data_IF_595664483011
#
_entry.id   IF_595664483011
#
_cell.length_a   1.000
_cell.length_b   1.000
_cell.length_c   1.000
_cell.angle_alpha   90.00
_cell.angle_beta   90.00
_cell.angle_gamma   90.00
#
_symmetry.space_group_name_H-M   'P 1'
#
loop_
_entity.id
_entity.type
_entity.pdbx_description
1 polymer ?
#
# COMPACT_ATOMS: atom_id res chain seq x y z
N UNK A 1 -12.43 -8.28 9.57
CA UNK A 1 -11.28 -8.41 9.05
C UNK A 1 -11.31 -9.85 7.60
N UNK A 2 -10.57 -9.07 6.77
CA UNK A 2 -11.22 -9.53 5.63
C UNK A 2 -11.15 -11.59 5.03
N UNK A 3 -10.41 -11.86 6.42
CA UNK A 3 -10.29 -13.66 6.84
C UNK A 3 -8.97 -14.51 6.06
N UNK A 4 -8.15 -13.38 5.88
CA UNK A 4 -6.60 -13.48 5.35
C UNK A 4 -6.08 -14.84 6.12
N UNK A 5 -5.74 -15.97 5.88
CA UNK A 5 -4.69 -16.83 6.21
C UNK A 5 -3.78 -16.13 6.87
N UNK A 6 -2.67 -16.56 8.32
CA UNK A 6 -1.16 -15.97 8.32
C UNK A 6 -0.20 -16.00 7.17
N UNK A 7 -0.57 -17.21 6.72
CA UNK A 7 0.45 -17.24 5.53
C UNK A 7 0.36 -16.37 3.82
N UNK A 8 -0.67 -15.88 4.11
CA UNK A 8 -0.78 -14.89 2.94
C UNK A 8 -0.55 -13.18 3.20
N UNK A 9 -1.10 -13.37 4.78
CA UNK A 9 -0.41 -12.06 5.60
C UNK A 9 1.31 -12.43 5.75
N UNK A 10 2.11 -13.45 5.67
CA UNK A 10 3.25 -13.21 5.76
C UNK A 10 4.16 -13.13 4.25
N UNK A 11 3.24 -13.67 3.54
CA UNK A 11 3.73 -13.50 1.66
C UNK A 11 3.94 -11.51 1.62
N UNK A 12 2.40 -11.37 1.90
CA UNK A 12 2.21 -10.05 1.40
C UNK A 12 3.50 -9.01 2.76
N UNK A 13 3.74 -9.57 4.07
CA UNK A 13 4.92 -8.71 4.47
C UNK A 13 5.90 -9.00 3.87
N UNK A 14 6.59 -9.93 3.06
CA UNK A 14 7.64 -10.66 3.12
C UNK A 14 7.96 -9.59 1.36
N UNK A 15 6.46 -9.91 0.74
CA UNK A 15 6.86 -8.59 -0.55
C UNK A 15 6.98 -7.18 -0.38
N UNK A 16 6.38 -6.89 0.88
CA UNK A 16 6.42 -5.20 0.52
C UNK A 16 8.19 -4.69 1.47
N UNK A 17 8.68 -5.42 2.61
CA UNK A 17 9.28 -5.61 3.36
C UNK A 17 10.87 -5.71 2.68
N UNK A 18 10.58 -6.48 1.29
CA UNK A 18 12.23 -6.66 0.99
C UNK A 18 12.62 -5.67 -0.44
N UNK A 19 11.52 -4.84 -0.50
CA UNK A 19 11.99 -4.25 -2.15
C UNK A 19 13.00 -3.07 -1.94
N UNK A 20 14.25 -2.91 -2.85
CA UNK A 20 15.25 -2.27 -3.12
C UNK A 20 15.07 -1.52 -4.63
N UNK A 21 15.74 -0.51 -4.29
CA UNK A 21 15.80 0.62 -5.12
C UNK A 21 17.17 1.08 -5.62
N UNK A 22 17.00 0.88 -6.91
CA UNK A 22 18.86 2.09 -7.50
C UNK A 22 18.02 3.13 -8.57
N UNK A 23 19.00 4.15 -8.22
CA UNK A 23 19.07 5.33 -8.96
C UNK A 23 19.76 4.93 -10.31
N UNK A 24 19.27 4.89 -11.66
CA UNK A 24 20.35 5.10 -12.84
C UNK A 24 21.11 6.42 -12.47
N UNK A 25 21.80 6.53 -13.01
CA UNK A 25 23.17 7.75 -13.08
C UNK A 25 23.61 7.11 -14.55
N UNK A 26 23.29 8.14 -15.36
CA UNK A 26 23.63 7.67 -17.30
C UNK A 26 23.49 6.57 -17.55
N UNK A 27 22.50 5.70 -17.22
CA UNK A 27 21.94 4.30 -17.41
C UNK A 27 22.56 3.26 -16.95
N UNK A 28 23.46 3.89 -15.83
CA UNK A 28 24.07 3.01 -15.20
C UNK A 28 23.34 2.79 -13.56
N UNK A 29 23.50 1.54 -12.89
CA UNK A 29 22.59 1.79 -11.30
C UNK A 29 23.70 2.43 -10.54
N UNK A 30 23.07 2.93 -9.53
CA UNK A 30 24.02 3.72 -8.48
C UNK A 30 23.15 3.58 -7.29
N UNK A 31 23.75 2.92 -6.48
CA UNK A 31 23.54 2.57 -5.17
C UNK A 31 22.30 1.58 -4.77
N UNK A 32 22.43 1.11 -3.67
CA UNK A 32 21.04 0.72 -3.66
C UNK A 32 20.51 0.88 -2.09
N UNK A 33 19.02 1.03 -2.21
CA UNK A 33 18.00 1.89 -1.04
C UNK A 33 16.59 1.31 -0.77
N UNK A 34 16.29 0.63 0.62
CA UNK A 34 15.33 0.00 0.56
C UNK A 34 14.42 1.33 0.53
N UNK A 35 13.13 0.83 0.34
CA UNK A 35 11.89 1.77 0.75
C UNK A 35 11.34 1.38 1.81
N UNK A 36 11.14 2.58 2.49
CA UNK A 36 10.13 2.40 3.53
C UNK A 36 8.45 3.09 3.36
N UNK A 37 7.97 3.17 1.94
CA UNK A 37 6.74 4.00 2.00
C UNK A 37 6.48 3.61 0.27
N UNK A 38 5.00 3.56 0.25
CA UNK A 38 4.90 2.95 -1.21
C UNK A 38 5.00 1.57 -1.79
N UNK A 39 4.58 0.46 -2.90
CA UNK A 39 4.32 -0.27 -3.41
C UNK A 39 5.57 0.25 -4.77
N UNK A 40 5.47 -0.53 -5.44
CA UNK A 40 6.74 -1.08 -6.18
C UNK A 40 5.39 -0.45 -8.30
N UNK A 41 5.81 0.92 -8.71
CA UNK A 41 5.24 0.67 -9.48
C UNK A 41 5.69 -0.44 -10.71
N UNK A 42 4.67 -0.88 -11.40
CA UNK A 42 5.55 -1.73 -12.54
C UNK A 42 5.87 -3.20 -11.94
N UNK A 43 5.41 -3.61 -10.70
CA UNK A 43 5.13 -4.65 -9.85
C UNK A 43 3.73 -5.53 -10.19
N UNK A 44 3.39 -6.62 -10.68
CA UNK A 44 2.18 -7.26 -10.83
C UNK A 44 1.56 -7.08 -9.68
N UNK A 45 2.00 -7.47 -8.41
CA UNK A 45 1.26 -7.70 -7.25
C UNK A 45 1.04 -6.24 -6.53
N UNK A 46 1.88 -4.89 -6.79
CA UNK A 46 1.26 -3.59 -6.64
C UNK A 46 -0.42 -3.18 -6.73
N UNK A 47 -1.04 -3.21 -8.13
CA UNK A 47 -2.31 -3.09 -8.09
C UNK A 47 -3.24 -3.87 -6.97
N UNK A 48 -3.14 -4.92 -6.82
CA UNK A 48 -3.69 -6.36 -6.07
C UNK A 48 -3.92 -5.72 -4.00
N UNK A 49 -2.81 -5.29 -3.87
CA UNK A 49 -2.22 -4.40 -2.47
C UNK A 49 -2.85 -3.05 -2.16
N UNK A 50 -3.23 -2.03 -3.78
CA UNK A 50 -3.59 -1.55 -3.30
C UNK A 50 -5.18 -1.58 -3.21
N UNK A 51 -5.52 -2.64 -3.68
CA UNK A 51 -7.42 -2.51 -3.99
C UNK A 51 -7.76 -2.53 -2.43
N UNK A 52 -6.65 -3.98 -1.76
CA UNK A 52 -6.96 -4.29 -0.41
C UNK A 52 -7.15 -3.27 0.68
N UNK A 53 -5.82 -2.53 0.28
CA UNK A 53 -5.42 -1.09 0.84
C UNK A 53 -6.52 -0.48 1.07
N UNK A 54 -7.33 0.46 0.23
CA UNK A 54 -8.37 1.25 -0.28
C UNK A 54 -9.85 0.26 0.51
N UNK A 55 -10.03 -1.04 0.13
CA UNK A 55 -11.41 -1.40 0.85
C UNK A 55 -10.86 -1.74 2.18
N UNK A 56 -9.87 -1.37 3.24
CA UNK A 56 -9.60 -1.00 4.46
C UNK A 56 -9.66 0.05 4.98
N UNK A 57 -9.15 1.18 4.00
CA UNK A 57 -9.77 2.30 4.06
C UNK A 57 -10.79 3.14 4.15
N UNK A 58 -11.42 2.33 2.85
CA UNK A 58 -12.90 2.55 2.67
C UNK A 58 -13.94 1.97 4.01
N UNK A 59 -13.73 1.29 4.42
CA UNK A 59 -14.54 0.25 5.81
C UNK A 59 -14.01 1.59 7.24
N UNK A 60 -12.93 1.94 7.10
CA UNK A 60 -12.11 2.96 7.93
C UNK A 60 -13.14 4.18 7.99
N UNK A 61 -12.97 4.86 6.86
CA UNK A 61 -13.89 6.00 6.42
C UNK A 61 -15.32 5.90 6.60
N UNK A 62 -15.99 4.74 6.48
CA UNK A 62 -17.32 4.21 6.92
C UNK A 62 -17.60 4.34 8.15
N UNK A 63 -16.55 3.67 9.13
CA UNK A 63 -16.99 3.47 10.38
C UNK A 63 -16.83 4.67 10.96
N UNK A 64 -15.60 5.45 10.78
CA UNK A 64 -15.59 6.74 11.69
C UNK A 64 -16.17 7.86 10.58
N UNK A 65 -17.33 8.06 9.74
CA UNK A 65 -18.39 8.83 9.16
C UNK A 65 -19.29 8.28 9.93
N UNK A 66 -19.87 7.11 10.47
CA UNK A 66 -20.92 6.79 11.18
C UNK A 66 -20.96 7.02 12.95
N UNK A 67 -19.29 7.02 13.32
CA UNK A 67 -18.93 7.89 14.54
C UNK A 67 -18.93 9.22 14.81
N UNK A 68 -19.57 9.96 13.70
CA UNK A 68 -19.01 11.11 13.43
C UNK A 68 -17.93 11.86 13.48
N UNK A 69 -16.97 10.94 13.30
CA UNK A 69 -15.23 11.67 13.29
C UNK A 69 -15.39 12.12 11.77
N UNK A 70 -15.65 12.36 11.04
CA UNK A 70 -15.67 12.31 9.79
C UNK A 70 -16.63 13.06 9.51
N UNK A 71 -16.80 14.36 8.87
CA UNK A 71 -18.11 14.49 7.74
C UNK A 71 -17.98 15.06 6.44
N UNK A 72 -18.36 15.01 5.46
CA UNK A 72 -18.35 15.55 4.19
C UNK A 72 -18.70 16.96 3.86
N UNK A 73 -18.00 17.57 2.97
CA UNK A 73 -17.90 19.04 2.63
C UNK A 73 -18.54 19.17 1.30
N UNK A 74 -19.39 20.13 1.24
CA UNK A 74 -20.07 20.47 -0.20
C UNK A 74 -19.21 21.33 -0.86
N UNK A 75 -18.56 20.98 -2.67
CA UNK A 75 -17.48 21.14 -2.88
C UNK A 75 -18.88 22.72 -4.10
N UNK A 76 -18.50 23.51 -4.03
CA UNK A 76 -19.14 24.68 -4.77
C UNK A 76 -18.79 24.54 -6.36
#
# INVERSE_FOLDING_TARGET
>A
MMGFGQKWLNWISFCISTVSFSVLINGSPAGFFQTQRGLRQGDPLSPFLFLITMEGLNNMLKTANMRGWVKGFDVA
#
